data_IF_465785546558
#
_entry.id   IF_465785546558
#
_cell.length_a   1.000
_cell.length_b   1.000
_cell.length_c   1.000
_cell.angle_alpha   90.00
_cell.angle_beta   90.00
_cell.angle_gamma   90.00
#
_symmetry.space_group_name_H-M   'P 1'
#
loop_
_entity.id
_entity.type
_entity.pdbx_description
1 polymer ?
#
# COMPACT_ATOMS: atom_id res chain seq x y z
N UNK A 1 -1.25 7.42 -2.92
CA UNK A 1 -0.27 6.83 -2.66
C UNK A 1 -0.12 5.43 -3.60
N UNK A 2 1.16 4.93 -3.70
CA UNK A 2 1.59 3.81 -3.72
C UNK A 2 2.08 2.59 -3.14
N UNK A 3 1.46 1.29 -2.94
CA UNK A 3 1.54 0.40 -2.04
C UNK A 3 1.64 -1.15 -2.66
N UNK A 4 3.22 -1.17 -2.50
CA UNK A 4 4.04 -2.25 -2.65
C UNK A 4 3.90 -3.60 -1.44
N UNK A 5 3.08 -4.53 -1.46
CA UNK A 5 3.48 -5.80 -0.24
C UNK A 5 3.53 -7.05 -0.56
N UNK A 6 3.38 -8.21 0.21
CA UNK A 6 2.95 -9.34 -0.18
C UNK A 6 1.69 -9.41 -0.61
N UNK A 7 0.91 -9.06 0.01
CA UNK A 7 -0.80 -9.13 -0.79
C UNK A 7 -1.10 -8.22 -2.00
N UNK A 8 -0.42 -7.53 -2.58
CA UNK A 8 -0.23 -7.15 -3.62
C UNK A 8 0.18 -5.35 -3.94
N UNK A 9 -0.17 -5.31 -5.30
CA UNK A 9 0.33 -3.57 -5.82
C UNK A 9 -1.26 -3.11 -5.67
N UNK A 10 -1.23 -1.90 -4.49
CA UNK A 10 -2.33 -0.98 -4.76
C UNK A 10 -1.88 0.67 -4.61
N UNK A 11 -2.53 1.28 -5.49
CA UNK A 11 -2.79 2.26 -5.47
C UNK A 11 -4.07 3.17 -4.90
N UNK A 12 -3.67 4.39 -4.03
CA UNK A 12 -5.00 5.06 -3.69
C UNK A 12 -4.88 6.52 -3.94
N UNK A 13 -6.18 7.00 -4.15
CA UNK A 13 -6.15 8.00 -4.92
C UNK A 13 -7.54 8.68 -3.90
N UNK A 14 -7.58 9.71 -3.65
CA UNK A 14 -8.45 10.85 -3.03
C UNK A 14 -9.46 11.17 -4.45
N UNK A 15 -10.90 11.09 -3.64
CA UNK A 15 -11.49 11.08 -4.85
C UNK A 15 -11.85 12.87 -4.90
N UNK A 16 -12.13 13.63 -6.04
CA UNK A 16 -12.60 14.54 -5.96
C UNK A 16 -14.25 15.07 -5.63
N UNK A 17 -14.86 13.96 -5.65
CA UNK A 17 -16.57 14.20 -5.69
C UNK A 17 -17.14 14.30 -3.44
N UNK A 18 -15.53 13.43 -2.78
CA UNK A 18 -16.06 13.00 -1.82
C UNK A 18 -15.07 13.00 -1.07
N UNK A 19 -14.38 14.13 0.05
CA UNK A 19 -13.16 14.19 0.85
C UNK A 19 -13.31 13.35 1.61
N UNK A 20 -14.25 12.08 1.83
CA UNK A 20 -14.00 10.86 2.81
C UNK A 20 -13.89 9.67 1.84
N UNK A 21 -14.44 10.00 1.03
CA UNK A 21 -14.32 8.60 0.05
C UNK A 21 -12.43 8.51 -0.48
N UNK A 22 -12.45 7.49 -0.43
CA UNK A 22 -10.70 7.22 -0.99
C UNK A 22 -11.42 6.05 -1.72
N UNK A 23 -10.68 6.39 -3.21
CA UNK A 23 -10.16 5.09 -4.18
C UNK A 23 -9.45 4.22 -4.28
N UNK A 24 -9.00 3.04 -4.02
CA UNK A 24 -8.07 2.22 -3.80
C UNK A 24 -8.15 1.34 -5.24
N UNK A 25 -7.05 1.37 -5.71
CA UNK A 25 -6.93 0.65 -7.30
C UNK A 25 -5.85 -0.22 -7.06
N UNK A 26 -5.97 -1.96 -7.67
CA UNK A 26 -5.29 -2.49 -7.52
C UNK A 26 -5.59 -4.38 -8.59
N UNK A 27 -5.00 -5.05 -8.77
CA UNK A 27 -5.58 -6.01 -9.13
C UNK A 27 -7.00 -6.79 -9.07
N UNK A 28 -7.45 -7.24 -9.63
CA UNK A 28 -9.31 -7.99 -9.24
C UNK A 28 -8.55 -8.88 -8.18
N UNK A 29 -7.47 -10.20 -8.68
CA UNK A 29 -7.48 -11.12 -7.31
C UNK A 29 -6.91 -10.61 -5.79
N UNK A 30 -6.14 -9.24 -6.10
CA UNK A 30 -5.78 -8.95 -4.30
C UNK A 30 -6.89 -7.58 -3.98
N UNK A 31 -7.54 -7.26 -4.77
CA UNK A 31 -8.72 -6.36 -3.93
C UNK A 31 -10.06 -7.32 -3.86
N UNK A 32 -10.16 -8.60 -4.61
CA UNK A 32 -11.39 -9.86 -3.58
C UNK A 32 -10.70 -10.28 -3.09
N UNK A 33 -9.37 -10.22 -2.53
CA UNK A 33 -9.27 -10.85 -1.39
C UNK A 33 -9.12 -10.42 0.07
N UNK A 34 -9.26 -8.80 -0.09
CA UNK A 34 -9.22 -8.19 1.16
C UNK A 34 -10.49 -7.54 0.84
N UNK A 35 -11.32 -6.96 0.02
CA UNK A 35 -12.54 -6.28 0.48
C UNK A 35 -14.06 -6.67 -0.53
N UNK A 36 -13.64 -8.01 -1.13
CA UNK A 36 -14.87 -8.72 -1.38
C UNK A 36 -15.07 -8.27 -2.81
N UNK A 37 -15.69 -9.30 -3.18
CA UNK A 37 -15.86 -9.47 -4.92
C UNK A 37 -17.01 -8.08 -5.39
N UNK A 38 -18.18 -8.02 -4.61
CA UNK A 38 -19.20 -7.20 -4.38
C UNK A 38 -19.15 -6.04 -4.66
N UNK A 39 -17.94 -4.82 -4.37
CA UNK A 39 -17.87 -3.90 -3.96
C UNK A 39 -16.86 -3.72 -5.33
N UNK A 40 -15.78 -4.62 -6.18
CA UNK A 40 -14.80 -4.13 -6.77
C UNK A 40 -15.33 -3.89 -8.04
N UNK A 41 -15.23 -2.92 -9.01
CA UNK A 41 -15.09 -2.69 -9.98
C UNK A 41 -14.25 -2.25 -10.92
N UNK A 42 -14.63 -2.79 -12.48
CA UNK A 42 -13.47 -2.55 -13.16
C UNK A 42 -13.16 -1.07 -13.57
N UNK A 43 -12.09 -0.11 -13.62
CA UNK A 43 -11.40 0.81 -13.69
C UNK A 43 -11.08 1.04 -15.54
N UNK A 44 -10.26 0.08 -15.70
CA UNK A 44 -9.74 -0.30 -17.06
C UNK A 44 -9.60 -1.26 -17.41
N UNK A 45 -9.97 -1.41 -18.79
CA UNK A 45 -10.69 -2.71 -19.35
C UNK A 45 -9.16 -3.12 -20.03
N UNK A 46 -8.67 -2.51 -20.64
CA UNK A 46 -6.89 -2.62 -21.56
C UNK A 46 -6.07 -3.02 -20.38
N UNK A 47 -6.50 -2.56 -19.36
CA UNK A 47 -5.12 -2.93 -18.01
C UNK A 47 -5.64 -4.17 -16.91
N UNK A 48 -6.51 -5.02 -17.42
CA UNK A 48 -7.17 -5.03 -16.29
C UNK A 48 -6.90 -4.13 -14.73
N UNK A 49 -7.46 -3.32 -14.57
CA UNK A 49 -7.23 -2.22 -13.07
C UNK A 49 -8.64 -2.19 -13.15
N UNK A 50 -8.40 -2.39 -11.65
CA UNK A 50 -9.87 -2.66 -10.72
C UNK A 50 -9.72 -1.73 -9.53
N UNK A 51 -10.84 -1.16 -9.04
CA UNK A 51 -10.99 -0.24 -8.13
C UNK A 51 -12.29 -0.78 -6.86
N UNK A 52 -11.94 0.24 -5.80
CA UNK A 52 -12.98 0.00 -4.66
C UNK A 52 -13.12 1.26 -3.97
N UNK A 53 -14.46 1.74 -4.09
CA UNK A 53 -14.20 3.17 -3.14
C UNK A 53 -14.22 2.66 -1.04
N UNK A 54 -13.64 3.60 -0.79
CA UNK A 54 -13.51 3.25 0.67
C UNK A 54 -13.41 4.43 1.20
N UNK A 55 -14.63 4.53 2.57
CA UNK A 55 -14.08 5.45 3.60
C UNK A 55 -12.84 5.92 4.35
N UNK A 56 -12.27 6.94 4.65
CA UNK A 56 -11.04 6.84 5.58
C UNK A 56 -10.80 5.84 6.72
N UNK A 57 -11.36 5.73 7.59
CA UNK A 57 -11.32 4.63 8.48
C UNK A 57 -11.40 3.54 7.89
N UNK A 58 -11.91 2.68 6.89
CA UNK A 58 -11.71 1.41 6.27
C UNK A 58 -10.09 1.22 5.73
N UNK A 59 -9.90 2.86 5.04
CA UNK A 59 -8.66 2.78 4.26
C UNK A 59 -7.53 2.44 5.58
N UNK A 60 -7.69 3.34 6.63
CA UNK A 60 -6.87 2.83 7.93
C UNK A 60 -6.77 1.55 8.28
N UNK A 61 -7.92 0.76 8.44
CA UNK A 61 -7.95 -0.47 8.69
C UNK A 61 -7.15 -1.44 7.91
N UNK A 62 -7.25 -0.91 6.70
CA UNK A 62 -6.47 -1.76 5.34
C UNK A 62 -4.68 -1.43 5.65
N UNK A 63 -4.87 -0.09 5.63
CA UNK A 63 -3.18 -0.14 6.16
C UNK A 63 -2.85 -0.90 7.22
N UNK A 64 -3.63 -0.36 8.30
CA UNK A 64 -2.67 -1.68 9.31
C UNK A 64 -2.92 -2.89 9.27
N UNK A 65 -3.68 -3.50 8.46
CA UNK A 65 -3.62 -4.81 8.00
C UNK A 65 -2.42 -5.32 7.18
N UNK A 66 -1.78 -4.26 6.36
CA UNK A 66 -0.76 -4.43 5.13
C UNK A 66 -0.03 -4.42 6.16
N UNK A 67 0.46 -3.65 7.71
CA UNK A 67 1.67 -3.40 8.33
C UNK A 67 2.11 -4.21 8.85
N UNK A 68 0.84 -4.99 9.50
CA UNK A 68 1.01 -6.31 10.20
C UNK A 68 1.54 -7.67 9.47
N UNK A 69 1.48 -7.39 7.92
CA UNK A 69 2.09 -8.53 7.36
C UNK A 69 3.10 -8.19 6.89
N UNK A 70 4.10 -7.58 7.13
CA UNK A 70 5.38 -6.68 6.95
C UNK A 70 5.92 -7.87 7.64
N UNK A 71 6.54 -8.55 6.73
CA UNK A 71 7.66 -9.71 7.09
C UNK A 71 8.86 -8.66 7.88
N UNK A 72 8.89 -9.11 9.24
CA UNK A 72 10.36 -8.45 9.98
C UNK A 72 11.40 -9.40 9.91
N UNK A 73 11.27 -10.80 9.23
CA UNK A 73 12.46 -11.61 9.55
C UNK A 73 13.22 -11.48 8.22
N UNK A 74 13.08 -10.45 7.04
CA UNK A 74 13.69 -9.38 6.32
C UNK A 74 14.91 -8.20 6.95
N UNK A 75 14.63 -7.98 8.00
CA UNK A 75 14.56 -6.77 8.36
C UNK A 75 16.44 -7.34 9.66
N UNK A 76 16.45 -8.30 9.74
CA UNK A 76 17.78 -8.77 10.25
C UNK A 76 18.58 -8.42 9.88
N UNK A 77 18.79 -8.62 8.19
CA UNK A 77 19.70 -7.99 6.86
C UNK A 77 20.07 -6.98 6.70
N UNK A 78 19.22 -6.43 7.18
CA UNK A 78 19.54 -5.04 7.13
C UNK A 78 20.69 -4.38 7.98
N UNK A 79 21.50 -4.77 7.62
CA UNK A 79 23.36 -4.64 8.48
C UNK A 79 23.27 -2.60 7.83
N UNK A 80 22.21 -1.33 7.99
CA UNK A 80 23.38 -0.25 7.65
C UNK A 80 24.63 -0.38 8.19
N UNK A 81 25.41 -0.05 6.42
CA UNK A 81 26.56 -0.27 6.40
C UNK A 81 27.25 0.98 7.43
N UNK A 82 27.96 0.39 8.36
CA UNK A 82 28.40 1.68 9.35
C UNK A 82 29.59 2.15 8.19
N UNK A 83 29.51 3.63 7.73
CA UNK A 83 30.10 4.39 7.09
C UNK A 83 31.13 4.66 8.16
N UNK A 84 31.97 4.01 7.24
CA UNK A 84 33.44 4.53 8.33
C UNK A 84 33.50 5.95 8.55
N UNK A 85 32.95 6.48 9.44
CA UNK A 85 32.66 8.21 10.07
C UNK A 85 34.26 8.17 10.43
N UNK A 86 35.11 7.97 10.06
CA UNK A 86 36.43 8.70 10.23
C UNK A 86 36.82 10.31 9.38
N UNK A 87 35.51 11.10 10.09
CA UNK A 87 36.02 12.48 10.12
C UNK A 87 36.53 12.94 11.85
N UNK A 88 37.85 13.09 11.26
CA UNK A 88 38.91 13.51 12.09
C UNK A 88 37.65 15.03 12.41
N UNK A 89 37.37 15.39 13.16
CA UNK A 89 36.80 17.07 13.52
C UNK A 89 38.60 17.30 13.57
N UNK A 90 39.00 17.96 12.99
CA UNK A 90 40.30 19.21 12.83
C UNK A 90 39.11 20.44 13.43
N UNK A 91 40.10 20.91 15.03
CA UNK A 91 39.85 21.98 15.54
C UNK A 91 40.11 23.37 15.06
#
# INVERSE_FOLDING_TARGET
MKISSQLGNFKIIQTIKDRDELLILGSWADLVKLFDSKRTFRVNENQNLFGINVCKQECAEFLTRILQDIDYHEWEDFQLEKSNLSRRYLA
#
